data_IF_121887521246
#
_entry.id   IF_121887521246
#
_cell.length_a   1.000
_cell.length_b   1.000
_cell.length_c   1.000
_cell.angle_alpha   90.00
_cell.angle_beta   90.00
_cell.angle_gamma   90.00
#
_symmetry.space_group_name_H-M   'P 1'
#
loop_
_entity.id
_entity.type
_entity.pdbx_description
1 polymer ?
#
# COMPACT_ATOMS: atom_id res chain seq x y z
N UNK A 1 -28.28 14.97 -12.70
CA UNK A 1 -27.50 14.75 -11.26
C UNK A 1 -26.57 13.14 -11.65
N UNK A 2 -25.70 13.80 -12.41
CA UNK A 2 -24.62 12.24 -12.91
C UNK A 2 -23.65 12.23 -12.16
N UNK A 3 -23.37 11.46 -11.40
CA UNK A 3 -22.00 11.33 -10.75
C UNK A 3 -21.11 11.64 -11.34
N UNK A 4 -20.08 12.88 -10.91
CA UNK A 4 -19.12 13.38 -11.35
C UNK A 4 -17.87 11.99 -10.94
N UNK A 5 -17.20 12.05 -12.15
CA UNK A 5 -16.11 11.01 -11.99
C UNK A 5 -15.49 11.69 -11.31
N UNK A 6 -15.37 11.59 -9.70
CA UNK A 6 -14.46 11.94 -9.24
C UNK A 6 -13.50 11.07 -9.35
N UNK A 7 -12.36 11.66 -10.19
CA UNK A 7 -10.73 10.72 -9.85
C UNK A 7 -10.58 10.70 -8.73
N UNK A 8 -10.31 9.42 -8.09
CA UNK A 8 -9.47 9.17 -6.31
C UNK A 8 -8.21 9.86 -6.91
N UNK A 9 -7.88 9.82 -8.37
CA UNK A 9 -6.54 10.95 -8.52
C UNK A 9 -6.43 12.12 -8.71
N UNK A 10 -6.17 12.19 -6.98
CA UNK A 10 -5.42 13.39 -5.87
C UNK A 10 -4.87 14.30 -7.25
N UNK A 11 -5.05 15.52 -6.78
CA UNK A 11 -3.90 16.40 -8.23
C UNK A 11 -2.53 15.95 -7.27
N UNK A 12 -1.86 15.06 -6.78
CA UNK A 12 -1.08 14.91 -5.85
C UNK A 12 -0.71 13.10 -6.36
N UNK A 13 -1.46 12.37 -6.48
CA UNK A 13 -1.42 10.97 -6.61
C UNK A 13 -0.58 10.71 -4.77
N UNK A 14 -1.40 11.15 -3.81
CA UNK A 14 -1.16 10.87 -2.78
C UNK A 14 -1.60 9.05 -2.24
N UNK A 15 -2.67 8.66 -3.07
CA UNK A 15 -3.25 7.73 -2.90
C UNK A 15 -2.60 6.52 -3.63
N UNK A 16 -2.44 5.47 -2.70
CA UNK A 16 -1.67 4.30 -3.37
C UNK A 16 -2.04 2.58 -3.23
N UNK A 17 -2.38 1.66 -3.98
CA UNK A 17 -3.29 0.59 -3.84
C UNK A 17 -2.34 -0.29 -4.09
N UNK A 18 -2.32 -1.45 -3.61
CA UNK A 18 -1.93 -2.68 -3.93
C UNK A 18 -3.21 -4.13 -3.93
N UNK A 19 -3.30 -4.97 -5.12
CA UNK A 19 -4.55 -5.47 -5.32
C UNK A 19 -3.58 -6.96 -5.01
N UNK A 20 -4.36 -7.83 -4.50
CA UNK A 20 -4.11 -8.91 -4.68
C UNK A 20 -4.94 -10.04 -5.11
N UNK A 21 -5.15 -11.10 -6.16
CA UNK A 21 -5.71 -12.00 -6.53
C UNK A 21 -5.59 -12.69 -6.50
N UNK A 22 -5.15 -14.24 -5.87
CA UNK A 22 -4.71 -15.45 -5.75
C UNK A 22 -6.02 -16.38 -5.26
N UNK A 23 -5.83 -17.56 -5.61
CA UNK A 23 -6.68 -18.90 -5.00
C UNK A 23 -7.21 -18.51 -3.46
N UNK A 24 -6.16 -17.91 -2.30
CA UNK A 24 -6.56 -17.86 -1.48
C UNK A 24 -7.43 -16.18 -0.64
N UNK A 25 -7.87 -15.82 -1.85
CA UNK A 25 -8.47 -14.38 -1.61
C UNK A 25 -8.39 -12.91 -2.72
N UNK A 26 -9.32 -12.23 -2.57
CA UNK A 26 -9.23 -11.02 -3.29
C UNK A 26 -9.11 -9.99 -2.38
N UNK A 27 -7.80 -9.06 -2.56
CA UNK A 27 -7.73 -8.22 -1.38
C UNK A 27 -7.22 -6.94 -2.03
N UNK A 28 -7.86 -5.61 -1.45
CA UNK A 28 -7.07 -4.69 -1.82
C UNK A 28 -6.66 -3.92 -0.48
N UNK A 29 -5.46 -2.95 -0.58
CA UNK A 29 -4.65 -2.67 0.14
C UNK A 29 -4.00 -1.16 0.24
N UNK A 30 -4.49 -0.24 0.89
CA UNK A 30 -4.28 1.70 0.23
C UNK A 30 -3.80 1.96 1.16
N UNK A 31 -2.95 3.17 0.87
CA UNK A 31 -2.32 4.21 2.19
C UNK A 31 -2.36 5.69 1.34
N UNK A 32 -2.15 6.53 1.91
CA UNK A 32 -2.35 8.00 1.58
C UNK A 32 -0.47 8.32 2.20
N UNK A 33 -0.39 9.05 1.39
CA UNK A 33 0.87 9.55 1.45
C UNK A 33 0.93 11.18 2.03
N UNK A 34 0.37 11.10 3.67
CA UNK A 34 0.31 12.30 4.30
C UNK A 34 0.47 12.15 5.65
N UNK A 35 0.64 12.96 6.30
CA UNK A 35 1.37 12.45 7.80
C UNK A 35 0.65 12.12 8.47
N UNK A 36 -0.90 11.41 8.19
CA UNK A 36 -2.10 11.09 8.87
C UNK A 36 -1.84 9.18 9.12
N UNK A 37 -0.95 8.90 8.73
CA UNK A 37 -0.87 6.91 8.37
C UNK A 37 -2.36 6.82 8.52
N UNK A 38 -2.89 6.89 7.33
CA UNK A 38 -4.32 6.21 7.37
C UNK A 38 -4.01 5.09 6.42
N UNK A 39 -4.22 3.83 6.90
CA UNK A 39 -4.31 2.62 6.43
C UNK A 39 -5.70 1.73 5.60
N UNK A 40 -5.69 1.27 4.92
CA UNK A 40 -7.37 0.60 4.19
C UNK A 40 -6.75 -0.83 3.69
N UNK A 41 -7.79 -1.83 4.19
CA UNK A 41 -7.74 -3.15 3.82
C UNK A 41 -8.74 -3.47 3.55
N UNK A 42 -9.73 -4.36 2.12
CA UNK A 42 -10.59 -4.53 2.43
C UNK A 42 -10.89 -6.39 1.55
N UNK A 43 -11.31 -7.07 1.76
CA UNK A 43 -11.96 -8.35 1.21
C UNK A 43 -12.70 -7.89 0.42
N UNK A 44 -12.52 -7.96 -1.14
CA UNK A 44 -13.04 -7.51 -2.68
C UNK A 44 -14.04 -8.76 -2.50
N UNK A 45 -13.92 -9.72 -1.93
CA UNK A 45 -14.50 -11.56 -2.33
C UNK A 45 -15.62 -10.75 -1.54
N UNK A 46 -15.24 -10.42 -0.12
CA UNK A 46 -16.69 -10.50 0.47
C UNK A 46 -17.75 -8.74 0.38
N UNK A 47 -16.64 -7.71 0.10
CA UNK A 47 -16.74 -6.41 0.13
C UNK A 47 -16.53 -6.14 -1.25
N UNK A 48 -17.35 -6.06 -2.01
CA UNK A 48 -16.63 -5.52 -3.64
C UNK A 48 -16.97 -3.89 -3.26
N UNK A 49 -17.46 -3.30 -2.64
CA UNK A 49 -18.07 -1.81 -2.65
C UNK A 49 -17.17 -0.90 -1.85
N UNK A 50 -15.93 -1.98 -0.68
CA UNK A 50 -14.82 -1.15 0.39
C UNK A 50 -15.72 -0.56 1.11
N UNK A 51 -17.05 -0.94 1.78
CA UNK A 51 -17.36 0.07 2.50
C UNK A 51 -16.82 -0.32 4.22
N UNK A 52 -16.13 -1.99 3.84
CA UNK A 52 -15.66 -1.68 5.60
C UNK A 52 -14.41 -1.94 5.80
N UNK A 53 -13.29 -1.04 5.77
CA UNK A 53 -12.25 -0.96 6.16
C UNK A 53 -11.47 -1.84 7.30
N UNK A 54 -11.24 -3.40 7.00
CA UNK A 54 -10.53 -4.22 8.19
C UNK A 54 -8.98 -4.15 8.06
N UNK A 55 -8.31 -3.59 7.97
CA UNK A 55 -6.65 -2.81 8.32
C UNK A 55 -6.96 -2.98 9.85
N UNK A 56 -8.01 -2.16 10.82
CA UNK A 56 -7.41 -2.24 12.32
C UNK A 56 -7.87 -3.59 12.90
N UNK A 57 -8.54 -4.58 11.95
CA UNK A 57 -8.65 -5.99 13.10
C UNK A 57 -8.40 -7.32 12.28
N UNK A 58 -7.14 -6.73 11.08
CA UNK A 58 -5.96 -7.74 10.58
C UNK A 58 -5.00 -8.58 11.41
N UNK A 59 -4.17 -9.52 11.03
CA UNK A 59 -3.01 -9.52 11.68
C UNK A 59 -1.90 -8.41 10.95
N UNK A 60 -1.01 -7.89 11.62
CA UNK A 60 -0.39 -6.90 11.42
C UNK A 60 0.47 -7.08 10.34
N UNK A 61 1.02 -8.56 10.31
CA UNK A 61 1.79 -8.74 9.43
C UNK A 61 1.50 -9.21 7.97
N UNK A 62 0.06 -9.36 7.85
CA UNK A 62 -0.21 -9.50 6.59
C UNK A 62 -0.09 -7.90 6.03
N UNK A 63 -0.69 -6.48 6.73
CA UNK A 63 -0.42 -5.59 6.26
C UNK A 63 0.91 -4.59 5.95
N UNK A 64 2.15 -5.64 7.07
CA UNK A 64 3.46 -5.42 6.44
C UNK A 64 3.72 -5.78 5.36
N UNK A 65 3.37 -7.12 4.69
CA UNK A 65 3.49 -7.44 3.78
C UNK A 65 2.75 -6.92 2.80
N UNK A 66 1.75 -6.69 2.84
CA UNK A 66 0.81 -5.36 1.90
C UNK A 66 1.93 -3.79 1.33
N UNK A 67 2.10 -3.22 2.46
CA UNK A 67 2.85 -2.51 2.19
C UNK A 67 4.60 -2.64 1.89
N UNK A 68 4.64 -3.66 2.45
CA UNK A 68 6.09 -3.98 1.56
C UNK A 68 5.95 -4.28 -0.28
N UNK A 69 5.04 -4.85 -0.59
CA UNK A 69 4.64 -5.28 -1.39
C UNK A 69 4.05 -3.75 -2.45
N UNK A 70 3.33 -3.17 -2.06
CA UNK A 70 3.32 -1.68 -2.24
C UNK A 70 4.15 -1.05 -2.79
N UNK A 71 5.09 -0.71 -2.08
CA UNK A 71 7.09 -0.08 -1.48
C UNK A 71 7.65 -0.87 -3.11
N UNK A 72 7.63 -2.06 -3.25
CA UNK A 72 8.45 -2.57 -4.62
C UNK A 72 7.76 -2.70 -5.27
N UNK A 73 6.15 -2.65 -5.42
CA UNK A 73 5.75 -2.20 -6.89
C UNK A 73 5.94 -0.52 -7.56
N UNK A 74 5.99 0.22 -6.38
CA UNK A 74 6.18 1.70 -6.81
C UNK A 74 7.77 2.07 -7.28
N UNK A 75 8.59 1.09 -6.96
CA UNK A 75 10.22 1.60 -7.21
C UNK A 75 10.63 0.60 -8.49
N UNK A 76 9.59 -0.53 -8.97
CA UNK A 76 10.08 -1.06 -9.99
C UNK A 76 9.62 -0.76 -11.26
N UNK A 77 10.16 -1.28 -12.29
CA UNK A 77 10.28 -0.89 -13.95
C UNK A 77 9.93 -2.61 -14.75
N UNK A 78 9.27 -2.61 -16.06
CA UNK A 78 9.33 -3.28 -16.97
C UNK A 78 9.34 -4.32 -16.78
N UNK A 79 9.92 -5.51 -17.23
CA UNK A 79 9.81 -6.83 -16.73
C UNK A 79 10.49 -7.08 -15.51
N UNK A 80 10.94 -6.54 -14.68
CA UNK A 80 11.50 -6.31 -13.50
C UNK A 80 10.30 -6.47 -12.36
N UNK A 81 9.08 -6.38 -12.73
CA UNK A 81 7.94 -5.78 -11.64
C UNK A 81 7.09 -7.14 -11.60
N UNK A 82 7.74 -8.33 -11.30
CA UNK A 82 7.05 -9.12 -10.99
C UNK A 82 7.76 -9.94 -9.48
N UNK A 83 6.19 -10.32 -8.96
CA UNK A 83 6.82 -11.09 -7.69
C UNK A 83 7.61 -12.38 -7.62
N UNK A 84 8.57 -12.03 -6.74
CA UNK A 84 10.20 -13.03 -6.26
C UNK A 84 11.08 -12.69 -7.29
N UNK A 85 11.17 -11.42 -8.07
CA UNK A 85 12.37 -10.65 -9.07
C UNK A 85 12.91 -9.81 -7.99
N UNK A 86 14.21 -10.27 -7.02
CA UNK A 86 14.81 -9.31 -6.59
C UNK A 86 15.37 -8.19 -6.53
N UNK A 87 14.66 -7.14 -6.20
CA UNK A 87 15.02 -5.84 -6.78
C UNK A 87 16.47 -5.73 -7.09
N UNK A 88 16.70 -5.04 -8.16
CA UNK A 88 17.77 -4.91 -8.77
C UNK A 88 18.75 -3.84 -7.93
N UNK A 89 20.10 -4.08 -8.02
CA UNK A 89 20.95 -3.71 -7.18
C UNK A 89 20.94 -2.01 -7.17
N UNK A 90 21.24 -0.72 -6.48
CA UNK A 90 20.56 0.17 -6.71
C UNK A 90 21.33 1.26 -7.81
N UNK A 91 21.05 0.92 -9.29
CA UNK A 91 21.66 1.72 -10.10
C UNK A 91 20.14 2.62 -11.04
N UNK A 92 19.39 2.71 -10.18
CA UNK A 92 18.82 4.22 -10.36
C UNK A 92 19.38 5.12 -9.31
N UNK A 93 20.38 5.91 -9.85
CA UNK A 93 20.57 7.31 -9.39
C UNK A 93 19.65 7.73 -8.15
N UNK A 94 20.32 7.97 -6.69
CA UNK A 94 19.33 7.83 -5.68
C UNK A 94 18.11 9.31 -6.33
N UNK A 95 17.39 8.99 -6.18
CA UNK A 95 16.28 9.66 -6.32
C UNK A 95 16.33 10.46 -5.41
N UNK A 96 16.23 12.31 -5.69
CA UNK A 96 16.53 12.78 -5.25
C UNK A 96 15.19 12.79 -3.52
N UNK A 97 15.15 13.04 -2.82
CA UNK A 97 14.78 12.49 -1.13
C UNK A 97 13.80 13.49 -1.68
N UNK A 98 13.04 14.45 -1.95
CA UNK A 98 12.52 15.30 -2.39
C UNK A 98 10.96 14.63 -3.25
N UNK A 99 11.34 13.33 -3.97
CA UNK A 99 10.32 12.59 -4.85
C UNK A 99 10.04 11.39 -3.88
N UNK A 100 10.69 11.45 -2.73
CA UNK A 100 10.12 9.82 -1.54
C UNK A 100 9.35 10.85 -0.57
N UNK A 101 8.14 11.06 -0.88
CA UNK A 101 7.77 12.28 0.09
C UNK A 101 6.17 11.17 0.64
N UNK A 102 6.22 10.14 0.34
CA UNK A 102 5.58 9.10 0.89
C UNK A 102 5.83 7.93 2.16
N UNK A 103 4.94 8.51 3.11
CA UNK A 103 4.88 7.34 4.51
C UNK A 103 4.77 5.94 4.13
N UNK A 104 4.89 5.89 2.94
CA UNK A 104 4.90 4.21 1.87
C UNK A 104 6.24 3.71 2.89
N UNK A 105 7.29 4.59 2.66
CA UNK A 105 8.79 4.06 3.38
C UNK A 105 8.78 3.94 4.89
N UNK A 106 7.54 4.41 5.50
CA UNK A 106 8.22 4.51 6.80
C UNK A 106 7.39 3.56 7.85
N UNK A 107 8.81 2.95 8.73
CA UNK A 107 8.24 2.01 9.86
C UNK A 107 7.46 3.08 10.82
N UNK A 108 6.97 4.01 10.72
CA UNK A 108 5.98 4.70 11.22
C UNK A 108 4.76 4.21 11.16
N UNK A 109 4.15 3.79 10.24
CA UNK A 109 2.48 3.19 10.05
C UNK A 109 2.57 2.24 11.20
N UNK A 110 3.29 1.33 11.54
CA UNK A 110 3.59 0.53 12.50
C UNK A 110 4.25 0.44 13.32
N UNK A 111 3.43 0.30 14.54
CA UNK A 111 4.18 0.13 16.27
C UNK A 111 4.33 -1.34 16.60
N UNK A 112 5.31 -1.36 17.06
CA UNK A 112 5.47 -3.03 17.87
C UNK A 112 4.84 -2.22 19.25
N UNK A 113 4.31 -3.00 19.57
CA UNK A 113 4.29 -3.02 21.56
C UNK A 113 3.36 -4.56 22.40
N UNK A 114 4.72 -5.17 22.29
CA UNK A 114 4.73 -6.12 23.19
C UNK A 114 5.35 -7.30 22.33
N UNK A 115 5.97 -7.15 21.05
CA UNK A 115 6.28 -7.96 19.81
C UNK A 115 4.91 -8.19 18.83
N UNK A 116 4.27 -6.99 19.02
CA UNK A 116 3.09 -7.24 18.16
C UNK A 116 3.02 -6.08 17.56
N UNK A 117 3.44 -6.35 16.17
CA UNK A 117 3.36 -5.11 15.37
C UNK A 117 1.58 -4.24 14.89
N UNK A 118 1.26 -2.74 15.33
CA UNK A 118 -0.13 -2.77 15.50
C UNK A 118 0.21 -1.75 14.36
N UNK A 119 -1.01 -1.49 13.61
CA UNK A 119 -1.44 -0.04 12.80
C UNK A 119 -1.22 1.15 13.65
N UNK A 120 -0.17 2.51 13.56
CA UNK A 120 -0.28 3.37 14.42
C UNK A 120 -2.36 3.87 14.60
#
# INVERSE_FOLDING_TARGET
MFPDCVCEDSYNNTYSCVRSITDKGNSMYCEFSDSENFVELYDLSKDPHQLKNIAKSVDPKILVGMNKRLVELTICEGPTCKPGVKPFPPQFPPQPRSLLHSNIYSEEIFMEQNGKVQVL
#
